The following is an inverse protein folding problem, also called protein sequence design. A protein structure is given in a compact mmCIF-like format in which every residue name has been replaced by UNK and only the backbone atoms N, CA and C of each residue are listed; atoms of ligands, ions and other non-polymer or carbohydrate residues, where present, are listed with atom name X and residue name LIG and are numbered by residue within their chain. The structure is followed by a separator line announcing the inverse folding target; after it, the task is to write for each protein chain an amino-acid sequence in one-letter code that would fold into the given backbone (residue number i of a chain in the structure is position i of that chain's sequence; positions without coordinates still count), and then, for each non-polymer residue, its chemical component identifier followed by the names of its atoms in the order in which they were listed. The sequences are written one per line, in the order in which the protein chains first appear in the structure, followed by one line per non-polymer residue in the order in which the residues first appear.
data_IF_214716014082
#
_entry.id   IF_214716014082
#
_cell.length_a   1.000
_cell.length_b   1.000
_cell.length_c   1.000
_cell.angle_alpha   90.00
_cell.angle_beta   90.00
_cell.angle_gamma   90.00
#
_symmetry.space_group_name_H-M   'P 1'
#
loop_
_entity.id
_entity.type
_entity.pdbx_description
1 polymer ?
#
# COMPACT_ATOMS: atom_id res chain seq x y z
N UNK A 1 -16.27 -10.22 11.73
CA UNK A 1 -15.02 -9.81 11.54
C UNK A 1 -13.98 -9.78 10.03
N UNK A 2 -14.31 -10.87 9.47
CA UNK A 2 -13.65 -10.78 8.25
C UNK A 2 -13.57 -9.85 7.24
N UNK A 3 -14.98 -9.19 7.51
CA UNK A 3 -15.38 -8.35 6.21
C UNK A 3 -14.81 -6.91 6.83
N UNK A 4 -14.81 -6.98 7.87
CA UNK A 4 -14.47 -5.29 8.83
C UNK A 4 -12.47 -5.28 8.03
N UNK A 5 -11.52 -6.71 8.21
CA UNK A 5 -10.71 -6.70 7.81
C UNK A 5 -10.33 -6.51 6.09
N UNK A 6 -10.87 -6.64 5.51
CA UNK A 6 -10.81 -6.83 4.18
C UNK A 6 -11.36 -5.13 3.90
N UNK A 7 -12.06 -4.56 4.29
CA UNK A 7 -12.23 -3.13 4.05
C UNK A 7 -11.00 -2.00 4.80
N UNK A 8 -10.47 -2.85 5.65
CA UNK A 8 -9.31 -2.03 6.24
C UNK A 8 -8.46 -2.14 5.32
N UNK A 9 -8.05 -3.92 4.27
CA UNK A 9 -7.00 -3.90 3.99
C UNK A 9 -7.17 -2.98 2.18
N UNK A 10 -8.67 -3.29 1.92
CA UNK A 10 -8.86 -2.52 0.81
C UNK A 10 -8.83 -0.77 1.03
N UNK A 11 -8.76 0.15 2.31
CA UNK A 11 -8.50 1.17 2.64
C UNK A 11 -7.18 1.44 2.79
N UNK A 12 -6.37 0.64 3.26
CA UNK A 12 -5.05 0.64 3.16
C UNK A 12 -3.78 0.62 1.79
N UNK A 13 -4.53 -0.37 0.75
CA UNK A 13 -4.40 -0.37 -0.86
C UNK A 13 -4.65 1.08 -1.44
N UNK A 14 -6.10 1.57 -0.88
CA UNK A 14 -5.81 2.79 -2.29
C UNK A 14 -5.36 3.72 -1.62
N UNK A 15 -4.93 4.31 -0.36
CA UNK A 15 -4.05 5.18 0.44
C UNK A 15 -2.52 4.84 -0.34
N UNK A 16 -1.97 3.57 -0.27
CA UNK A 16 -0.71 3.56 -0.52
C UNK A 16 -0.51 3.60 -1.96
N UNK A 17 -1.47 2.79 -2.93
CA UNK A 17 -1.77 3.28 -4.47
C UNK A 17 -1.97 4.93 -5.06
N UNK A 18 -2.44 5.12 -4.00
CA UNK A 18 -2.57 6.72 -3.93
C UNK A 18 -1.35 7.50 -4.11
N UNK A 19 -0.84 7.64 -2.98
CA UNK A 19 0.13 7.78 -2.24
C UNK A 19 1.54 7.67 -3.78
N UNK A 20 1.53 6.61 -3.93
CA UNK A 20 2.26 6.21 -4.86
C UNK A 20 2.05 6.28 -6.37
N UNK A 21 0.97 6.83 -6.58
CA UNK A 21 0.90 7.17 -8.21
C UNK A 21 0.71 8.56 -8.26
N UNK A 22 0.56 9.32 -7.21
CA UNK A 22 0.56 10.69 -7.34
C UNK A 22 2.40 11.08 -7.01
N UNK A 23 3.23 10.24 -6.78
CA UNK A 23 4.62 10.61 -6.82
C UNK A 23 4.94 10.26 -8.20
N UNK A 24 4.42 9.10 -8.92
CA UNK A 24 4.80 8.58 -10.57
C UNK A 24 4.50 10.21 -10.91
N UNK A 25 3.13 10.51 -11.15
CA UNK A 25 3.13 11.58 -11.51
C UNK A 25 3.51 13.28 -11.20
N UNK A 26 4.19 12.96 -10.62
CA UNK A 26 4.85 14.67 -10.16
C UNK A 26 6.22 14.04 -10.90
N UNK A 27 6.93 12.71 -10.83
CA UNK A 27 8.17 12.19 -11.97
C UNK A 27 8.32 12.19 -13.19
N UNK A 28 7.05 12.68 -13.63
CA UNK A 28 6.55 12.95 -15.10
C UNK A 28 6.29 11.22 -15.57
N UNK A 29 6.11 10.43 -14.85
CA UNK A 29 5.71 8.50 -15.71
C UNK A 29 4.86 9.04 -15.99
N UNK A 30 4.53 7.87 -17.44
CA UNK A 30 3.51 7.75 -17.88
C UNK A 30 2.19 6.96 -17.33
N UNK A 31 1.44 6.58 -17.83
CA UNK A 31 0.19 6.01 -17.39
C UNK A 31 0.76 4.50 -16.76
N UNK A 32 1.33 3.85 -17.31
CA UNK A 32 2.13 2.43 -17.17
C UNK A 32 2.89 2.42 -15.99
N UNK A 33 3.43 3.60 -16.05
CA UNK A 33 4.70 3.86 -14.85
C UNK A 33 4.09 3.81 -13.87
N UNK A 34 3.16 4.92 -13.90
CA UNK A 34 2.41 5.65 -12.53
C UNK A 34 1.48 4.16 -11.96
N UNK A 35 0.73 3.24 -12.73
CA UNK A 35 -0.33 2.17 -12.45
C UNK A 35 0.58 1.36 -11.67
N UNK A 36 1.99 1.21 -12.44
CA UNK A 36 3.13 0.25 -11.70
C UNK A 36 3.62 0.50 -10.42
N UNK A 37 3.94 1.88 -10.28
CA UNK A 37 4.29 2.56 -9.04
C UNK A 37 3.38 2.31 -7.78
N UNK A 38 2.26 2.47 -8.10
CA UNK A 38 0.77 2.82 -7.49
C UNK A 38 0.51 1.02 -7.08
N UNK A 39 0.40 0.39 -8.10
CA UNK A 39 0.83 -1.13 -7.49
C UNK A 39 2.16 -1.70 -6.87
N UNK A 40 3.14 -1.73 -7.15
CA UNK A 40 4.34 -1.79 -5.91
C UNK A 40 4.29 -1.30 -4.75
N UNK A 41 3.71 0.10 -4.77
CA UNK A 41 3.96 0.82 -3.43
C UNK A 41 2.92 0.37 -2.19
N UNK A 42 1.36 -0.34 -3.37
CA UNK A 42 0.14 -0.76 -2.31
C UNK A 42 0.71 -1.74 -2.00
N UNK A 43 1.27 -3.24 -2.68
CA UNK A 43 0.96 -4.35 -2.58
C UNK A 43 2.58 -5.26 -2.05
N UNK A 44 3.80 -4.51 -2.48
CA UNK A 44 4.83 -5.10 -2.31
C UNK A 44 5.15 -4.91 -0.77
N UNK A 45 5.02 -4.42 0.05
CA UNK A 45 5.48 -4.29 1.75
C UNK A 45 4.04 -5.63 2.18
N UNK A 46 2.92 -5.96 1.75
CA UNK A 46 2.48 -7.52 1.96
C UNK A 46 2.85 -8.65 0.98
N UNK A 47 3.48 -8.67 -0.05
CA UNK A 47 4.48 -9.53 -0.71
C UNK A 47 5.48 -9.81 -0.07
N UNK A 48 6.18 -9.13 0.42
CA UNK A 48 7.98 -9.41 1.51
C UNK A 48 7.45 -9.66 2.56
N UNK A 49 6.33 -9.43 3.38
CA UNK A 49 5.86 -10.51 4.74
C UNK A 49 5.56 -11.43 4.52
N UNK A 50 4.31 -11.69 3.20
CA UNK A 50 3.81 -13.27 3.25
C UNK A 50 4.99 -13.95 2.39
N UNK A 51 5.95 -13.59 2.03
CA UNK A 51 7.16 -14.53 1.91
C UNK A 51 8.17 -14.53 2.59
N UNK A 52 8.48 -13.83 3.75
CA UNK A 52 9.13 -14.01 5.44
C UNK A 52 8.15 -14.85 6.02
N UNK A 53 6.75 -15.07 6.23
CA UNK A 53 6.46 -15.93 6.94
C UNK A 53 6.04 -17.46 6.17
N UNK A 54 6.17 -17.26 5.23
CA UNK A 54 6.50 -18.90 4.56
C UNK A 54 4.77 -18.90 3.12
N UNK A 55 4.45 -18.10 3.49
CA UNK A 55 2.68 -17.92 3.00
C UNK A 55 3.38 -17.77 1.40
N UNK A 56 3.12 -18.64 0.58
CA UNK A 56 3.87 -18.46 -0.35
C UNK A 56 2.37 -19.50 -1.67
N UNK A 57 1.49 -19.00 -2.75
CA UNK A 57 2.08 -17.78 -2.82
C UNK A 57 1.84 -16.63 -2.26
N UNK A 58 2.09 -15.82 -2.53
CA UNK A 58 1.37 -13.85 -1.87
C UNK A 58 0.54 -13.55 -1.99
N UNK A 59 -0.50 -13.65 -1.10
CA UNK A 59 -1.85 -13.26 -0.94
C UNK A 59 -2.07 -11.77 -2.33
N UNK A 60 -1.57 -10.95 -2.60
CA UNK A 60 -1.69 -10.62 -4.04
C UNK A 60 -2.00 -11.46 -5.35
N UNK A 61 -0.95 -12.16 -5.55
CA UNK A 61 -1.51 -13.16 -6.57
C UNK A 61 -2.11 -14.63 -6.32
N UNK A 62 -2.89 -14.83 -5.44
CA UNK A 62 -3.92 -15.34 -4.77
C UNK A 62 -5.50 -14.60 -5.42
N UNK A 63 -5.63 -13.63 -4.85
CA UNK A 63 -6.29 -12.67 -5.05
C UNK A 63 -6.38 -11.35 -5.59
N UNK A 64 -6.77 -11.06 -6.90
CA UNK A 64 -6.32 -9.67 -7.71
C UNK A 64 -6.80 -8.79 -7.22
N UNK A 65 -7.91 -8.77 -5.98
CA UNK A 65 -8.36 -7.94 -5.86
C UNK A 65 -7.97 -6.63 -5.50
N UNK A 66 -7.24 -6.80 -4.50
CA UNK A 66 -6.51 -5.37 -4.35
C UNK A 66 -5.77 -5.01 -4.98
N UNK A 67 -4.90 -6.13 -6.02
CA UNK A 67 -4.06 -5.69 -7.55
C UNK A 67 -4.73 -4.54 -8.11
N UNK A 68 -6.04 -4.89 -8.45
CA UNK A 68 -7.15 -4.22 -8.98
C UNK A 68 -7.39 -3.28 -8.61
N UNK A 69 -8.01 -3.11 -7.51
CA UNK A 69 -8.08 -1.74 -6.61
C UNK A 69 -7.15 -0.80 -6.67
N UNK A 70 -5.75 -0.84 -6.39
CA UNK A 70 -4.59 -0.62 -6.94
C UNK A 70 -4.58 0.50 -8.42
N UNK A 71 -4.18 -0.91 -9.43
CA UNK A 71 -4.52 -0.04 -10.79
C UNK A 71 -5.35 0.60 -10.69
N UNK A 72 -6.93 0.50 -10.40
CA UNK A 72 -7.70 1.69 -10.43
C UNK A 72 -7.65 2.91 -9.62
N UNK A 73 -7.00 2.54 -8.49
CA UNK A 73 -6.55 3.93 -7.90
C UNK A 73 -5.75 4.81 -8.45
N UNK A 74 -4.82 4.27 -9.24
CA UNK A 74 -3.57 4.91 -9.99
C UNK A 74 -4.01 5.52 -11.31
N UNK A 75 -5.04 5.23 -11.57
CA UNK A 75 -5.47 5.51 -13.04
C UNK A 75 -6.41 6.90 -12.46
N UNK A 76 -6.76 6.88 -11.42
CA UNK A 76 -8.26 7.88 -10.87
C UNK A 76 -7.08 9.00 -10.54
N UNK A 77 -5.59 8.83 -10.20
CA UNK A 77 -4.99 9.65 -9.93
C UNK A 77 -4.14 10.41 -10.83
N UNK A 78 -3.95 9.29 -12.16
CA UNK A 78 -3.44 10.09 -13.28
C UNK A 78 -4.43 10.89 -14.08
N UNK A 79 -5.83 11.31 -14.16
CA UNK A 79 -6.43 11.90 -14.33
C UNK A 79 -6.09 13.59 -14.01
N UNK A 80 -6.36 13.86 -15.16
CA UNK A 80 -5.93 15.53 -15.28
C UNK A 80 -6.56 16.12 -14.31
N UNK A 81 -7.80 16.42 -13.80
CA UNK A 81 -8.49 16.62 -12.73
C UNK A 81 -7.55 16.70 -11.56
N UNK A 82 -7.61 15.84 -11.17
CA UNK A 82 -6.89 15.21 -9.25
C UNK A 82 -5.58 15.58 -9.17
N UNK A 83 -4.70 15.74 -10.68
CA UNK A 83 -3.47 15.81 -11.14
C UNK A 83 -3.37 17.62 -11.02
N UNK A 84 -4.04 18.01 -11.56
CA UNK A 84 -4.19 19.44 -11.50
C UNK A 84 -4.06 20.36 -10.06
N UNK A 85 -5.38 19.56 -9.28
CA UNK A 85 -5.72 19.85 -8.02
C UNK A 85 -4.64 19.75 -6.88
N UNK A 86 -4.12 18.67 -7.07
CA UNK A 86 -2.84 17.97 -6.17
C UNK A 86 -1.83 19.03 -6.38
N UNK A 87 -1.17 18.66 -7.34
CA UNK A 87 0.05 19.53 -8.16
C UNK A 87 -0.01 20.93 -8.44
N UNK A 88 -1.26 21.55 -8.28
CA UNK A 88 -0.69 23.34 -8.48
C UNK A 88 -0.70 23.89 -6.86
N UNK A 89 -0.63 23.19 -5.84
CA UNK A 89 -0.12 23.37 -4.62
C UNK A 89 0.53 23.17 -3.63
N UNK A 90 1.70 23.18 -3.46
CA UNK A 90 2.67 21.82 -2.63
C UNK A 90 2.31 21.63 -1.42
N UNK A 91 1.73 22.42 -0.81
CA UNK A 91 1.01 22.22 0.77
C UNK A 91 -0.30 21.44 0.52
N UNK A 92 -0.92 21.26 -0.21
CA UNK A 92 -1.91 20.03 -0.83
C UNK A 92 -1.22 19.12 -0.89
N UNK A 93 -0.04 18.76 -1.78
CA UNK A 93 0.54 17.64 -2.57
C UNK A 93 0.94 17.44 -1.11
N UNK A 94 1.57 17.89 -0.08
CA UNK A 94 2.34 17.50 0.71
C UNK A 94 1.69 17.14 1.96
N UNK A 95 0.37 17.35 2.50
CA UNK A 95 -0.77 17.40 3.09
C UNK A 95 -1.27 15.52 2.41
N UNK A 96 -1.32 15.69 1.50
CA UNK A 96 -2.72 14.54 1.39
C UNK A 96 -1.18 13.49 1.23
N UNK A 97 0.16 13.34 1.02
CA UNK A 97 0.96 12.72 0.95
C UNK A 97 1.25 12.18 1.66
N UNK A 98 1.34 12.44 3.15
CA UNK A 98 1.13 12.64 4.38
C UNK A 98 0.23 11.91 5.37
N UNK A 99 -0.85 12.13 4.65
CA UNK A 99 -2.34 11.67 5.31
C UNK A 99 -2.81 10.62 4.78
N UNK A 100 -2.10 10.33 3.24
CA UNK A 100 -2.28 8.57 2.71
C UNK A 100 -1.39 7.79 3.38
N UNK A 101 0.23 8.63 4.04
CA UNK A 101 1.00 7.45 4.40
C UNK A 101 0.83 6.91 5.53
N UNK A 102 0.53 8.01 6.16
CA UNK A 102 -0.06 7.78 7.61
C UNK A 102 -0.76 6.84 7.89
N UNK A 103 -2.27 6.57 6.80
CA UNK A 103 -3.38 6.18 6.96
C UNK A 103 -3.05 5.09 6.55
N UNK A 104 -2.13 4.74 5.38
CA UNK A 104 -1.44 3.38 5.06
C UNK A 104 -0.42 2.14 5.59
N UNK A 105 -0.30 2.92 6.17
CA UNK A 105 1.25 2.66 7.48
C UNK A 105 0.40 2.27 8.71
N UNK A 106 -0.58 3.28 9.60
CA UNK A 106 -1.07 1.96 10.50
C UNK A 106 -1.92 0.92 10.24
N UNK A 107 -2.80 1.36 8.80
CA UNK A 107 -3.67 -0.27 8.54
C UNK A 107 -2.47 -1.73 8.18
N UNK A 108 -2.10 -0.98 7.48
CA UNK A 108 -0.90 -2.25 7.23
C UNK A 108 -0.21 -2.75 8.18
N UNK A 109 0.31 -1.74 9.18
CA UNK A 109 1.09 -2.62 10.34
C UNK A 109 0.23 -3.01 11.54
N UNK A 110 -1.10 -3.00 11.54
CA UNK A 110 -1.97 -3.84 12.38
C UNK A 110 -2.30 -5.26 11.63
N UNK A 111 -2.58 -5.27 10.44
CA UNK A 111 -2.77 -6.49 9.22
C UNK A 111 -1.56 -7.38 9.52
N UNK A 112 -0.30 -6.62 9.62
CA UNK A 112 1.02 -7.29 9.15
C UNK A 112 1.20 -7.84 10.52
N UNK A 113 0.97 -7.32 11.99
CA UNK A 113 1.01 -7.97 13.15
C UNK A 113 -0.07 -9.37 13.11
N UNK A 114 -1.27 -9.00 12.57
CA UNK A 114 -2.09 -9.77 13.01
C UNK A 114 -1.71 -11.22 12.07
N UNK A 115 -1.30 -10.92 10.33
CA UNK A 115 -1.04 -11.99 9.90
C UNK A 115 -0.17 -13.26 10.37
N UNK A 116 1.23 -12.50 10.70
CA UNK A 116 1.80 -12.90 11.66
C UNK A 116 1.36 -13.61 12.70
N UNK A 117 0.40 -13.08 13.78
CA UNK A 117 -0.13 -13.79 14.85
C UNK A 117 -1.14 -14.94 14.19
N UNK A 118 -1.46 -15.60 13.26
CA UNK A 118 -2.12 -16.14 12.74
C UNK A 118 -1.26 -17.50 11.95
N UNK A 119 -0.27 -16.95 11.55
CA UNK A 119 0.52 -17.61 11.05
C UNK A 119 1.14 -18.50 11.61
N UNK A 120 1.40 -18.47 13.12
CA UNK A 120 2.98 -19.07 13.59
C UNK A 120 2.14 -19.38 15.18
N UNK A 121 1.91 -20.60 15.35
CA UNK A 121 1.40 -20.70 16.36
C UNK A 121 1.83 -20.70 17.52
N UNK A 122 3.71 -20.04 17.85
CA UNK A 122 3.88 -19.25 19.21
C UNK A 122 4.80 -18.07 18.57
N UNK A 123 4.16 -16.70 18.29
CA UNK A 123 4.84 -15.59 17.89
C UNK A 123 5.19 -15.07 18.81
N UNK A 124 6.76 -14.69 18.87
CA UNK A 124 8.03 -13.68 19.51
C UNK A 124 7.07 -12.44 19.33
N UNK A 125 7.27 -12.00 20.48
CA UNK A 125 7.33 -10.40 20.07
C UNK A 125 7.85 -9.33 19.38
N UNK A 126 9.47 -10.32 19.03
CA UNK A 126 10.31 -9.59 18.20
C UNK A 126 9.63 -9.89 16.33
N UNK A 127 9.03 -11.26 16.31
CA UNK A 127 8.63 -11.69 15.01
C UNK A 127 7.65 -10.84 14.87
N UNK A 128 6.48 -10.40 15.66
CA UNK A 128 5.20 -9.62 15.33
C UNK A 128 5.92 -7.87 15.38
N UNK A 129 6.94 -7.70 15.72
CA UNK A 129 7.13 -6.38 15.48
C UNK A 129 7.77 -5.79 14.33
N UNK A 130 8.72 -7.29 13.80
CA UNK A 130 9.41 -6.97 11.99
C UNK A 130 8.30 -7.59 11.29
N UNK A 131 7.82 -8.12 11.49
CA UNK A 131 6.74 -8.13 10.35
C UNK A 131 5.71 -7.37 10.33
N UNK A 132 5.19 -6.62 10.95
CA UNK A 132 4.58 -5.08 11.62
C UNK A 132 5.45 -4.00 10.86
N UNK A 133 6.78 -3.60 11.07
CA UNK A 133 7.58 -3.18 10.46
C UNK A 133 7.91 -3.44 8.49
N UNK A 134 7.97 -4.57 8.69
CA UNK A 134 8.30 -4.88 6.98
C UNK A 134 7.04 -4.89 6.09
N UNK A 135 5.76 -4.90 6.75
CA UNK A 135 4.47 -5.06 6.26
C UNK A 135 4.35 -3.40 5.85
N UNK A 136 5.16 -1.95 6.52
CA UNK A 136 4.57 -0.89 6.25
C UNK A 136 5.76 -0.60 5.35
N UNK A 137 6.55 -1.13 5.25
CA UNK A 137 8.09 -0.84 4.30
C UNK A 137 7.87 0.16 3.38
N UNK A 138 7.89 1.57 3.24
CA UNK A 138 7.03 2.19 2.13
C UNK A 138 8.52 2.26 1.06
N UNK A 139 8.51 1.81 0.02
CA UNK A 139 9.80 2.23 -0.92
C UNK A 139 9.75 3.36 -1.69
N UNK A 140 10.56 4.50 -0.26
CA UNK A 140 10.38 5.54 -0.45
C UNK A 140 11.76 6.04 -0.94
N UNK A 141 11.78 6.01 -2.47
CA UNK A 141 13.24 6.22 -2.91
C UNK A 141 13.64 7.42 -2.84
N UNK A 142 14.19 8.10 -2.14
CA UNK A 142 14.86 9.34 -2.22
C UNK A 142 14.77 10.22 -3.62
#
# INVERSE_FOLDING_TARGET
METFLFLFEMLGTIAFAASGAVLGVRKGLDVFGVCILGLTTACGGGMVRDVLLGNTPPAAFQNPTASAVAVVTSLIMFLSGVRHLLMGNQRRYDLFMLLMDSAGLGIFTVMGVRVAWNCVEEPSLYLLVFVGAVSYTHLTLP
#
